data_IF_740561420303
#
_entry.id   IF_740561420303
#
_cell.length_a   1.000
_cell.length_b   1.000
_cell.length_c   1.000
_cell.angle_alpha   90.00
_cell.angle_beta   90.00
_cell.angle_gamma   90.00
#
_symmetry.space_group_name_H-M   'P 1'
#
loop_
_entity.id
_entity.type
_entity.pdbx_description
1 polymer ?
#
# COMPACT_ATOMS: atom_id res chain seq x y z
N UNK A 1 -18.88 -20.52 12.84
CA UNK A 1 -18.34 -20.25 11.91
C UNK A 1 -17.35 -21.36 11.36
N UNK A 2 -16.47 -22.09 11.83
CA UNK A 2 -15.69 -23.17 11.71
C UNK A 2 -16.75 -24.38 11.34
N UNK A 3 -17.88 -24.68 12.21
CA UNK A 3 -18.74 -25.34 11.92
C UNK A 3 -19.98 -25.47 10.91
N UNK A 4 -19.36 -23.90 9.89
CA UNK A 4 -20.25 -23.76 8.69
C UNK A 4 -19.32 -24.18 7.63
N UNK A 5 -18.26 -24.66 7.80
CA UNK A 5 -17.11 -24.77 6.79
C UNK A 5 -16.54 -23.32 6.51
N UNK A 6 -16.43 -22.38 7.52
CA UNK A 6 -15.59 -21.57 7.22
C UNK A 6 -14.29 -21.67 7.75
N UNK A 7 -12.92 -21.00 7.17
CA UNK A 7 -12.00 -20.94 7.86
C UNK A 7 -11.70 -19.70 8.56
N UNK A 8 -11.78 -19.65 9.64
CA UNK A 8 -11.63 -18.20 10.22
C UNK A 8 -9.87 -17.98 10.59
N UNK A 9 -9.78 -16.90 9.86
CA UNK A 9 -8.28 -16.06 9.96
C UNK A 9 -7.73 -14.89 10.86
N UNK A 10 -6.86 -15.35 11.46
CA UNK A 10 -7.03 -13.81 12.84
C UNK A 10 -5.67 -13.40 12.26
N UNK A 11 -5.40 -11.57 12.56
CA UNK A 11 -4.66 -11.12 11.96
C UNK A 11 -3.06 -11.81 12.70
N UNK A 12 -1.94 -11.88 12.71
CA UNK A 12 -0.88 -12.15 13.52
C UNK A 12 -0.42 -10.96 14.26
N UNK A 13 0.30 -11.72 15.15
CA UNK A 13 0.50 -10.91 16.60
C UNK A 13 2.16 -10.72 16.60
N UNK A 14 2.79 -9.61 16.65
CA UNK A 14 4.27 -9.47 16.47
C UNK A 14 5.25 -10.09 17.54
N UNK A 15 4.19 -10.65 18.82
CA UNK A 15 5.09 -10.78 19.82
C UNK A 15 6.48 -10.83 19.69
N UNK A 16 6.68 -9.67 19.76
CA UNK A 16 8.25 -9.40 20.30
C UNK A 16 9.53 -8.80 19.37
N UNK A 17 9.04 -9.56 17.52
CA UNK A 17 9.32 -9.59 16.33
C UNK A 17 9.30 -8.29 15.93
N UNK A 18 10.13 -7.71 15.40
CA UNK A 18 10.03 -6.58 14.11
C UNK A 18 9.21 -6.53 13.19
N UNK A 19 8.94 -7.56 12.98
CA UNK A 19 8.37 -7.84 11.11
C UNK A 19 7.40 -9.48 11.05
N UNK A 20 6.38 -9.41 10.80
CA UNK A 20 5.97 -10.65 10.27
C UNK A 20 6.37 -11.08 9.44
N UNK A 21 6.17 -12.75 9.51
CA UNK A 21 6.86 -13.44 8.69
C UNK A 21 6.16 -13.63 6.99
N UNK A 22 6.68 -13.63 6.09
CA UNK A 22 6.27 -13.76 4.77
C UNK A 22 4.66 -14.62 4.47
N UNK A 23 4.82 -15.59 5.42
CA UNK A 23 3.48 -16.46 4.96
C UNK A 23 2.29 -15.77 5.89
N UNK A 24 2.71 -15.08 7.26
CA UNK A 24 1.55 -14.12 8.03
C UNK A 24 1.11 -13.13 6.66
N UNK A 25 2.23 -12.40 6.48
CA UNK A 25 1.81 -10.89 5.58
C UNK A 25 0.97 -11.51 4.27
N UNK A 26 1.69 -12.67 3.81
CA UNK A 26 0.73 -13.12 2.69
C UNK A 26 -0.45 -13.30 2.84
N UNK A 27 -0.89 -14.28 4.01
CA UNK A 27 -2.12 -14.69 4.36
C UNK A 27 -2.75 -13.27 4.43
N UNK A 28 -2.21 -12.32 5.57
CA UNK A 28 -3.10 -11.21 5.92
C UNK A 28 -3.73 -10.35 4.59
N UNK A 29 -2.72 -10.48 3.70
CA UNK A 29 -3.00 -9.81 2.47
C UNK A 29 -4.43 -10.55 1.55
N UNK A 30 -4.48 -11.35 1.84
CA UNK A 30 -5.68 -12.34 0.72
C UNK A 30 -7.09 -11.68 1.70
N UNK A 31 -7.12 -11.54 3.03
CA UNK A 31 -7.85 -11.02 3.87
C UNK A 31 -8.31 -9.75 3.71
N UNK A 32 -7.23 -9.07 3.67
CA UNK A 32 -7.37 -7.64 3.76
C UNK A 32 -8.12 -7.26 1.94
N UNK A 33 -7.66 -8.02 0.98
CA UNK A 33 -7.86 -7.92 -0.18
C UNK A 33 -9.68 -8.32 -0.40
N UNK A 34 -10.49 -9.36 0.75
CA UNK A 34 -11.75 -9.90 0.50
C UNK A 34 -12.01 -9.03 1.22
N UNK A 35 -11.70 -8.68 2.13
CA UNK A 35 -12.55 -7.67 3.37
C UNK A 35 -12.66 -6.17 2.77
N UNK A 36 -12.17 -5.73 1.86
CA UNK A 36 -12.59 -4.54 1.00
C UNK A 36 -13.95 -4.06 0.77
N UNK A 37 -14.56 -6.06 -0.21
CA UNK A 37 -15.41 -5.56 -0.44
C UNK A 37 -16.48 -5.45 0.60
N UNK A 38 -16.04 -6.12 2.10
CA UNK A 38 -17.65 -5.98 2.95
C UNK A 38 -16.94 -4.65 3.40
N UNK A 39 -15.86 -3.96 3.20
CA UNK A 39 -15.58 -2.67 3.83
C UNK A 39 -16.71 -1.91 2.85
N UNK A 40 -16.59 -2.00 1.75
CA UNK A 40 -17.24 -1.42 0.45
C UNK A 40 -18.75 -1.56 0.71
N UNK A 41 -19.22 -2.53 1.03
CA UNK A 41 -20.88 -2.53 1.28
C UNK A 41 -21.05 -1.78 2.86
N UNK A 42 -20.06 -1.69 4.07
CA UNK A 42 -20.47 -1.46 4.80
C UNK A 42 -20.64 0.33 4.85
N UNK A 43 -19.60 0.91 3.61
CA UNK A 43 -19.22 2.52 3.42
C UNK A 43 -20.73 2.87 2.62
N UNK A 44 -21.09 2.37 2.26
CA UNK A 44 -22.76 2.28 1.39
C UNK A 44 -23.36 2.99 2.54
N UNK A 45 -23.96 1.45 3.31
CA UNK A 45 -24.96 1.36 4.63
C UNK A 45 -24.56 3.13 5.54
N UNK A 46 -22.97 3.11 5.49
CA UNK A 46 -22.86 4.08 6.71
C UNK A 46 -23.00 5.72 5.84
N UNK A 47 -23.60 5.87 4.41
CA UNK A 47 -23.94 7.01 3.76
C UNK A 47 -25.36 7.13 4.55
N UNK A 48 -26.35 6.40 5.13
CA UNK A 48 -27.33 6.81 5.55
C UNK A 48 -27.15 7.37 7.19
N UNK A 49 -27.32 8.72 6.86
CA UNK A 49 -27.15 9.68 8.47
C UNK A 49 -27.16 8.45 10.05
N UNK A 50 -28.65 8.35 9.56
CA UNK A 50 -29.59 7.39 10.74
C UNK A 50 -27.98 6.30 11.00
N UNK A 51 -27.82 5.49 10.29
CA UNK A 51 -26.61 4.50 10.36
C UNK A 51 -25.01 4.90 10.81
N UNK A 52 -24.66 6.28 10.16
CA UNK A 52 -23.69 6.75 10.48
C UNK A 52 -23.55 6.98 11.88
N UNK A 53 -23.84 7.57 12.29
CA UNK A 53 -24.32 8.17 13.71
C UNK A 53 -24.32 7.13 15.06
N UNK A 54 -24.08 7.37 16.48
CA UNK A 54 -24.47 6.36 17.24
C UNK A 54 -25.58 6.74 17.75
N UNK A 55 -26.61 5.45 17.57
CA UNK A 55 -27.46 4.68 17.44
C UNK A 55 -28.85 5.08 18.83
N UNK A 56 -29.06 5.70 19.74
CA UNK A 56 -29.93 5.25 20.89
C UNK A 56 -30.46 4.08 21.38
N UNK A 57 -30.19 3.49 22.80
CA UNK A 57 -30.28 2.23 22.88
C UNK A 57 -31.76 2.11 22.58
N UNK A 58 -32.73 2.57 22.67
CA UNK A 58 -34.13 2.86 22.61
C UNK A 58 -34.44 2.41 21.13
N UNK A 59 -33.54 2.56 20.25
CA UNK A 59 -33.94 2.03 19.00
C UNK A 59 -33.12 0.97 18.44
N UNK A 60 -32.95 -0.07 19.08
CA UNK A 60 -32.38 -1.36 19.56
C UNK A 60 -33.24 -2.25 18.77
N UNK A 61 -34.61 -2.02 18.97
CA UNK A 61 -35.77 -3.02 18.73
C UNK A 61 -36.11 -3.17 17.14
N UNK A 62 -35.61 -1.93 16.68
CA UNK A 62 -35.76 -1.64 15.17
C UNK A 62 -34.73 -2.03 14.49
N UNK A 63 -33.30 -1.76 15.12
CA UNK A 63 -32.47 -2.11 14.21
C UNK A 63 -32.15 -2.73 12.91
N UNK A 64 -32.99 -3.73 13.45
CA UNK A 64 -32.61 -5.31 12.57
C UNK A 64 -33.32 -4.39 10.81
N UNK A 65 -34.60 -3.50 11.56
CA UNK A 65 -35.69 -3.47 10.47
C UNK A 65 -34.91 -2.44 9.53
N UNK A 66 -34.58 -1.30 10.36
CA UNK A 66 -33.75 -0.11 9.32
C UNK A 66 -32.76 -0.44 8.77
N UNK A 67 -31.68 -1.79 8.93
CA UNK A 67 -30.35 -1.94 8.24
C UNK A 67 -31.02 -2.64 7.14
N UNK A 68 -32.35 -3.58 7.56
CA UNK A 68 -32.48 -4.04 6.00
C UNK A 68 -33.61 -3.32 5.33
N UNK A 69 -34.28 -2.06 5.54
CA UNK A 69 -34.89 -0.95 4.62
C UNK A 69 -33.31 -0.67 4.11
N UNK A 70 -32.44 -0.14 4.72
CA UNK A 70 -31.43 0.89 3.90
C UNK A 70 -30.85 -0.05 2.77
N UNK A 71 -30.52 -1.60 3.38
CA UNK A 71 -30.14 -2.78 2.65
C UNK A 71 -30.89 -3.15 1.20
N UNK A 72 -32.44 -3.06 1.68
CA UNK A 72 -32.91 -3.08 0.47
C UNK A 72 -33.51 -1.95 -0.62
N UNK A 73 -33.65 -0.52 -0.23
CA UNK A 73 -33.24 0.86 -1.14
C UNK A 73 -31.82 0.16 -1.76
N UNK A 74 -30.78 0.30 -1.38
CA UNK A 74 -29.35 0.34 -1.57
C UNK A 74 -29.73 -1.07 -3.31
N UNK A 75 -29.96 -2.48 -2.82
CA UNK A 75 -30.04 -3.39 -3.58
C UNK A 75 -31.15 -2.67 -4.67
N UNK A 76 -31.99 -1.85 -5.04
CA UNK A 76 -33.11 -2.23 -5.25
C UNK A 76 -32.20 -0.46 -6.60
N UNK A 77 -31.51 0.44 -5.96
CA UNK A 77 -31.28 1.53 -6.80
C UNK A 77 -30.11 1.77 -6.85
N UNK A 78 -28.96 0.89 -5.92
CA UNK A 78 -27.41 1.16 -6.08
C UNK A 78 -27.22 0.35 -7.58
N UNK A 79 -25.71 0.45 -8.32
CA UNK A 79 -25.25 -0.88 -8.97
C UNK A 79 -24.65 -1.89 -7.88
N UNK A 80 -23.80 -2.58 -8.40
CA UNK A 80 -23.13 -3.40 -7.76
C UNK A 80 -21.94 -2.52 -7.55
N UNK A 81 -21.03 -3.15 -6.30
CA UNK A 81 -20.13 -2.27 -5.45
C UNK A 81 -19.00 -2.60 -6.86
N UNK A 82 -18.86 -3.97 -7.37
CA UNK A 82 -17.99 -3.92 -8.01
C UNK A 82 -17.94 -4.98 -9.04
N UNK A 83 -18.20 -4.71 -10.77
CA UNK A 83 -17.98 -6.02 -11.12
C UNK A 83 -16.82 -6.63 -11.77
N UNK A 84 -16.61 -8.11 -11.67
CA UNK A 84 -15.27 -8.52 -12.14
C UNK A 84 -15.18 -8.53 -12.94
N UNK A 85 -13.93 -8.15 -13.25
CA UNK A 85 -13.04 -7.82 -14.82
C UNK A 85 -12.12 -9.21 -15.18
N UNK A 86 -11.84 -9.80 -15.90
CA UNK A 86 -10.90 -10.36 -16.16
C UNK A 86 -9.55 -10.30 -15.91
N UNK A 87 -8.98 -8.61 -15.82
CA UNK A 87 -8.01 -8.15 -14.64
C UNK A 87 -7.85 -8.83 -13.25
N UNK A 88 -8.76 -8.85 -12.46
CA UNK A 88 -9.45 -9.30 -11.36
C UNK A 88 -9.30 -10.39 -11.00
N UNK A 89 -9.16 -11.54 -11.91
CA UNK A 89 -9.16 -12.86 -12.01
C UNK A 89 -7.89 -13.40 -12.25
N UNK A 90 -7.29 -12.49 -12.65
CA UNK A 90 -5.53 -12.66 -13.20
C UNK A 90 -4.64 -12.17 -12.29
N UNK A 91 -5.16 -11.44 -11.43
CA UNK A 91 -4.92 -10.61 -9.72
C UNK A 91 -4.96 -11.33 -8.92
N UNK A 92 -6.44 -12.38 -9.03
CA UNK A 92 -6.43 -13.23 -8.19
C UNK A 92 -5.55 -14.61 -8.39
N UNK A 93 -5.18 -14.74 -9.36
CA UNK A 93 -4.62 -16.21 -9.73
C UNK A 93 -3.33 -16.13 -9.47
N UNK A 94 -2.64 -14.90 -9.54
CA UNK A 94 -1.44 -14.64 -9.43
C UNK A 94 -1.00 -14.59 -7.70
N UNK A 95 -1.82 -13.72 -7.29
CA UNK A 95 -2.05 -14.09 -5.61
C UNK A 95 -2.05 -15.24 -5.17
N UNK A 96 -3.04 -15.90 -5.58
CA UNK A 96 -3.09 -17.82 -5.13
C UNK A 96 -1.44 -18.15 -5.30
N UNK A 97 -1.19 -18.05 -6.61
CA UNK A 97 0.78 -18.42 -6.88
C UNK A 97 1.53 -18.29 -5.72
N UNK A 98 1.56 -16.94 -5.53
CA UNK A 98 2.59 -16.58 -4.44
C UNK A 98 2.00 -16.64 -3.13
N UNK A 99 1.07 -17.14 -2.35
CA UNK A 99 0.91 -17.76 -1.26
C UNK A 99 1.56 -18.08 -0.57
N UNK A 100 2.65 -19.36 -1.14
CA UNK A 100 3.07 -20.15 -0.58
C UNK A 100 4.38 -19.72 -0.66
N UNK A 101 5.17 -18.67 -1.33
CA UNK A 101 6.33 -18.26 -1.69
C UNK A 101 6.73 -17.25 -0.88
N UNK A 102 8.13 -17.41 -0.52
CA UNK A 102 8.76 -17.30 0.69
C UNK A 102 9.80 -15.98 0.04
N UNK A 103 9.80 -14.99 0.77
CA UNK A 103 10.68 -13.94 -0.12
C UNK A 103 12.19 -14.53 0.00
N UNK A 104 12.35 -15.08 -0.51
CA UNK A 104 14.42 -15.16 -0.87
C UNK A 104 15.15 -14.29 -0.97
N UNK A 105 14.85 -13.06 -1.14
CA UNK A 105 15.34 -12.03 -1.65
C UNK A 105 15.95 -11.14 0.05
N UNK A 106 14.70 -11.26 1.25
CA UNK A 106 14.97 -11.09 2.26
C UNK A 106 16.28 -11.94 2.57
N UNK A 107 15.99 -13.01 2.52
CA UNK A 107 17.38 -14.13 2.59
C UNK A 107 18.44 -13.93 2.09
N UNK A 108 18.55 -13.67 0.87
CA UNK A 108 19.84 -12.57 0.39
C UNK A 108 20.60 -11.86 0.79
N UNK A 109 19.51 -10.77 1.22
CA UNK A 109 19.79 -9.47 2.24
C UNK A 109 20.77 -9.92 3.50
N UNK A 110 20.57 -10.57 4.05
CA UNK A 110 20.64 -11.09 5.22
C UNK A 110 21.90 -11.95 4.98
N UNK A 111 21.89 -12.65 4.14
CA UNK A 111 23.44 -13.17 4.19
C UNK A 111 24.44 -12.76 4.01
N UNK A 112 24.41 -11.54 3.17
CA UNK A 112 24.75 -10.66 2.33
C UNK A 112 25.18 -9.65 3.49
N UNK A 113 24.64 -9.31 4.75
CA UNK A 113 24.29 -8.08 5.89
C UNK A 113 24.12 -6.85 5.31
N UNK A 114 23.63 -7.31 4.07
CA UNK A 114 22.96 -5.61 3.66
C UNK A 114 21.86 -5.19 4.35
N UNK A 115 21.05 -5.82 5.36
CA UNK A 115 19.31 -5.32 6.20
C UNK A 115 20.69 -4.19 7.66
N UNK A 116 22.16 -4.78 7.37
CA UNK A 116 22.32 -3.94 9.23
C UNK A 116 23.94 -3.17 8.68
N UNK A 117 24.31 -3.48 7.63
CA UNK A 117 26.15 -2.25 7.02
C UNK A 117 25.47 -1.13 6.15
N UNK A 118 25.62 -0.38 7.23
CA UNK A 118 25.56 0.71 6.66
C UNK A 118 26.48 1.49 5.55
N UNK A 119 27.73 0.73 5.64
CA UNK A 119 29.22 1.24 5.31
C UNK A 119 28.70 0.20 3.32
N UNK A 120 28.21 -0.45 2.92
CA UNK A 120 27.86 -0.87 2.27
C UNK A 120 26.64 0.13 1.05
N UNK A 121 26.54 0.86 1.06
CA UNK A 121 25.77 1.84 0.95
C UNK A 121 25.94 3.03 0.59
N UNK A 122 26.50 3.77 -0.48
CA UNK A 122 26.67 4.71 -1.21
C UNK A 122 25.18 5.89 -1.24
N UNK A 123 25.45 7.03 -1.38
CA UNK A 123 24.18 7.94 -1.58
C UNK A 123 24.72 8.36 -3.04
N UNK A 124 23.43 8.50 -3.79
CA UNK A 124 23.40 8.92 -5.02
C UNK A 124 22.62 9.54 -5.12
N UNK A 125 21.95 10.51 -6.40
CA UNK A 125 21.16 10.99 -6.52
C UNK A 125 20.01 10.18 -7.66
N UNK A 126 18.83 10.40 -7.61
CA UNK A 126 17.92 9.99 -8.20
C UNK A 126 18.19 9.61 -10.19
N UNK A 127 19.03 10.71 -10.44
CA UNK A 127 19.50 11.40 -11.49
C UNK A 127 20.32 10.44 -11.92
N UNK A 128 21.16 9.70 -10.85
CA UNK A 128 22.01 8.60 -11.23
C UNK A 128 21.95 6.92 -11.64
N UNK A 129 20.50 7.01 -11.64
CA UNK A 129 19.82 5.43 -12.02
C UNK A 129 18.99 5.67 -13.30
N UNK A 130 18.77 6.72 -13.76
CA UNK A 130 17.94 7.80 -14.70
C UNK A 130 17.85 6.52 -16.02
N UNK A 131 18.77 6.06 -16.40
CA UNK A 131 18.43 5.02 -18.04
C UNK A 131 18.93 3.79 -17.40
N UNK A 132 18.47 3.56 -15.74
CA UNK A 132 19.27 1.97 -15.28
C UNK A 132 17.79 1.34 -14.51
N UNK A 133 17.13 2.50 -14.00
CA UNK A 133 15.97 1.70 -13.44
C UNK A 133 14.61 1.89 -14.62
N UNK A 134 14.02 1.00 -14.55
CA UNK A 134 13.12 0.90 -15.43
C UNK A 134 11.66 1.77 -15.12
N UNK A 135 11.44 2.11 -16.40
CA UNK A 135 10.10 2.66 -16.90
C UNK A 135 8.79 2.08 -17.15
N UNK A 136 7.61 2.26 -16.13
CA UNK A 136 6.84 1.83 -15.84
C UNK A 136 5.21 2.76 -15.45
N UNK A 137 3.89 2.55 -16.25
CA UNK A 137 3.16 2.69 -16.16
C UNK A 137 2.48 2.81 -14.76
N UNK A 138 1.65 3.43 -14.45
CA UNK A 138 0.93 3.08 -12.85
C UNK A 138 -0.06 1.64 -13.22
N UNK A 139 -0.64 1.42 -14.25
CA UNK A 139 -1.27 0.12 -14.59
C UNK A 139 -0.55 -0.84 -14.61
N UNK A 140 1.01 -0.89 -14.80
CA UNK A 140 1.87 -1.92 -14.58
C UNK A 140 2.61 -2.15 -13.17
N UNK A 141 2.30 -1.02 -12.47
CA UNK A 141 2.93 -0.76 -11.01
C UNK A 141 1.25 -1.51 -9.98
N UNK A 142 0.34 -1.37 -10.51
CA UNK A 142 -0.62 -1.86 -10.20
C UNK A 142 -0.90 -3.55 -10.49
N UNK A 143 -0.76 -3.51 -11.39
CA UNK A 143 -1.17 -5.35 -12.21
C UNK A 143 0.30 -6.24 -11.70
N UNK A 144 1.66 -5.93 -11.50
CA UNK A 144 3.12 -6.46 -10.96
C UNK A 144 3.06 -6.04 -9.91
N UNK A 145 3.03 -5.28 -9.29
CA UNK A 145 4.28 -4.86 -7.79
C UNK A 145 2.90 -5.03 -6.48
N UNK A 146 1.91 -4.17 -6.93
CA UNK A 146 1.34 -3.79 -5.72
C UNK A 146 -0.22 -4.50 -5.15
N UNK A 147 -0.61 -5.47 -6.47
CA UNK A 147 -1.87 -6.13 -6.97
C UNK A 147 -2.65 -5.28 -6.36
N UNK A 148 -3.53 -3.80 -6.31
CA UNK A 148 -4.13 -3.11 -6.18
C UNK A 148 -3.79 -1.74 -5.87
N UNK A 149 -4.75 -0.98 -5.99
CA UNK A 149 -4.51 0.47 -6.28
C UNK A 149 -3.93 1.34 -5.14
N UNK A 150 -4.65 0.57 -3.74
CA UNK A 150 -4.71 1.38 -1.97
C UNK A 150 -2.58 1.38 -2.01
N UNK A 151 -2.19 0.65 -2.05
CA UNK A 151 -0.84 0.99 -1.89
C UNK A 151 0.04 2.13 -3.09
N UNK A 152 -0.80 2.20 -3.92
CA UNK A 152 -0.26 3.70 -4.94
C UNK A 152 -0.72 4.52 -4.55
N UNK A 153 -2.23 4.79 -4.06
CA UNK A 153 -2.51 6.01 -3.55
C UNK A 153 -1.68 6.64 -2.61
N UNK A 154 -1.71 5.58 -1.58
CA UNK A 154 -0.46 6.09 -0.15
C UNK A 154 0.70 6.26 -0.12
N UNK A 155 1.40 5.75 -1.62
CA UNK A 155 2.83 6.08 -2.14
C UNK A 155 3.49 7.70 -2.39
N UNK A 156 2.25 7.85 -3.25
CA UNK A 156 2.09 9.28 -3.90
C UNK A 156 2.92 10.29 -2.80
N UNK A 157 2.04 10.50 -1.25
CA UNK A 157 2.11 10.76 -0.19
C UNK A 157 3.84 11.09 0.32
N UNK A 158 4.31 9.59 0.52
CA UNK A 158 5.78 9.35 0.84
C UNK A 158 6.31 10.04 -0.44
N UNK A 159 6.24 9.85 -1.60
CA UNK A 159 6.84 10.56 -2.64
C UNK A 159 7.07 11.49 -2.56
N UNK A 160 6.39 12.19 -2.15
CA UNK A 160 6.26 13.65 -2.40
C UNK A 160 6.88 14.67 -0.92
N UNK A 161 7.04 13.57 0.11
CA UNK A 161 7.69 13.53 1.16
C UNK A 161 9.20 13.84 0.98
N UNK A 162 9.44 12.88 0.24
CA UNK A 162 11.29 12.52 0.09
C UNK A 162 11.21 13.24 -1.38
N UNK A 163 10.42 13.60 -1.73
CA UNK A 163 10.92 14.42 -3.01
C UNK A 163 10.90 16.09 -2.73
N UNK A 164 9.83 16.74 -1.93
CA UNK A 164 10.07 17.79 -1.41
C UNK A 164 11.52 18.86 -0.77
N UNK A 165 12.48 17.96 -0.08
CA UNK A 165 14.06 18.31 -0.15
C UNK A 165 14.22 18.81 -1.33
N UNK A 166 14.03 20.14 -1.55
CA UNK A 166 15.24 20.60 -2.84
C UNK A 166 16.44 20.81 -2.02
N UNK A 167 17.75 20.79 -2.67
CA UNK A 167 18.44 21.54 -2.32
C UNK A 167 18.84 23.28 -3.48
N UNK A 168 19.87 23.36 -2.90
CA UNK A 168 20.06 24.96 -2.93
C UNK A 168 19.98 25.37 -4.61
N UNK A 169 19.79 24.08 -5.58
CA UNK A 169 19.68 24.48 -6.68
C UNK A 169 18.54 24.58 -7.20
N UNK A 170 17.32 24.19 -6.30
CA UNK A 170 15.99 23.69 -6.83
C UNK A 170 15.59 22.48 -7.49
N UNK A 171 17.25 21.47 -7.20
CA UNK A 171 16.79 20.09 -7.85
C UNK A 171 16.22 19.45 -6.82
N UNK A 172 15.03 18.41 -7.08
CA UNK A 172 14.68 17.21 -5.97
C UNK A 172 15.81 16.20 -5.83
N UNK A 173 16.07 16.38 -4.28
CA UNK A 173 17.03 15.68 -3.54
C UNK A 173 15.94 14.58 -3.23
N UNK A 174 16.12 13.56 -4.00
CA UNK A 174 15.18 12.01 -3.53
C UNK A 174 16.52 11.62 -2.89
N UNK A 175 16.60 11.03 -1.75
CA UNK A 175 17.85 10.34 -1.62
C UNK A 175 17.96 9.19 -1.77
N UNK A 176 18.86 8.31 -2.88
CA UNK A 176 19.28 7.10 -3.07
C UNK A 176 20.09 6.44 -2.05
N UNK A 177 20.26 5.04 -2.37
CA UNK A 177 21.48 4.69 -1.62
C UNK A 177 21.74 3.37 -2.79
N UNK A 178 23.21 3.56 -3.18
CA UNK A 178 23.02 2.34 -4.39
C UNK A 178 24.25 1.22 -3.39
N UNK A 179 23.82 -0.04 -3.85
CA UNK A 179 24.55 -1.08 -2.94
C UNK A 179 26.07 -1.27 -3.63
N UNK A 180 27.09 -1.07 -3.16
CA UNK A 180 28.54 -0.92 -3.42
C UNK A 180 28.71 -2.41 -4.26
N UNK A 181 28.58 -3.45 -3.99
CA UNK A 181 28.65 -4.90 -4.63
C UNK A 181 27.63 -5.77 -5.39
N UNK A 182 26.39 -4.77 -5.21
CA UNK A 182 25.40 -5.11 -6.09
C UNK A 182 24.45 -3.55 -6.73
N UNK A 183 25.69 -3.76 -7.97
CA UNK A 183 24.73 -2.60 -8.65
C UNK A 183 22.92 -2.24 -8.92
N UNK A 184 22.57 -3.41 -9.34
CA UNK A 184 21.39 -3.43 -9.26
C UNK A 184 20.74 -3.59 -8.20
N UNK A 185 21.22 -2.99 -6.78
CA UNK A 185 20.25 -2.66 -5.62
C UNK A 185 20.18 -1.47 -5.64
N UNK A 186 19.10 -0.98 -5.06
CA UNK A 186 18.86 0.15 -4.13
C UNK A 186 18.02 -0.14 -3.03
N UNK A 187 18.51 1.67 -1.81
CA UNK A 187 18.05 1.24 -0.49
C UNK A 187 17.72 2.81 -0.21
N UNK A 188 15.82 3.15 -0.81
CA UNK A 188 15.52 4.60 -0.56
C UNK A 188 14.97 4.76 0.60
N UNK A 189 15.74 5.22 1.86
CA UNK A 189 15.54 5.82 3.19
C UNK A 189 13.88 6.50 2.96
N UNK A 190 13.21 6.73 3.85
CA UNK A 190 11.51 6.93 3.88
C UNK A 190 11.61 7.06 5.30
N UNK A 191 10.89 8.46 5.22
CA UNK A 191 10.44 8.97 6.93
C UNK A 191 8.97 8.42 7.35
N UNK A 192 8.59 7.69 8.07
CA UNK A 192 7.23 6.99 8.90
C UNK A 192 6.22 8.33 9.13
N UNK A 193 5.22 8.08 8.10
CA UNK A 193 4.06 9.19 8.27
C UNK A 193 3.47 9.16 9.69
N UNK A 194 3.58 8.01 10.44
CA UNK A 194 2.89 8.26 11.65
C UNK A 194 4.31 7.92 13.13
N UNK A 195 5.94 8.14 12.79
CA UNK A 195 6.26 8.08 13.90
C UNK A 195 7.47 8.90 13.49
N UNK A 196 7.72 10.31 13.92
CA UNK A 196 8.52 11.22 13.20
C UNK A 196 10.35 10.61 13.87
N UNK A 197 10.01 9.75 14.49
CA UNK A 197 11.97 9.04 14.78
C UNK A 197 12.10 7.84 13.59
N UNK A 198 10.64 7.43 13.42
CA UNK A 198 11.00 6.12 12.83
C UNK A 198 11.33 6.53 11.07
N UNK A 199 12.70 5.55 10.60
CA UNK A 199 12.70 5.79 9.37
C UNK A 199 12.93 4.32 8.86
N UNK A 200 12.25 4.01 7.51
CA UNK A 200 12.23 2.82 7.04
C UNK A 200 12.78 2.43 5.56
N UNK A 201 13.18 1.29 5.47
CA UNK A 201 14.57 1.26 4.79
C UNK A 201 14.04 0.50 3.39
N UNK A 202 13.47 0.81 2.36
CA UNK A 202 13.02 0.09 1.37
C UNK A 202 13.88 -0.05 0.52
N UNK A 203 14.25 -1.76 -0.01
CA UNK A 203 15.43 -2.15 -0.76
C UNK A 203 14.77 -2.64 -1.58
N UNK A 204 15.59 -2.59 -2.90
CA UNK A 204 14.85 -2.62 -4.33
C UNK A 204 16.00 -3.46 -5.50
N UNK A 205 15.75 -4.54 -6.03
CA UNK A 205 16.21 -4.78 -6.60
C UNK A 205 15.58 -4.86 -8.31
N UNK A 206 16.38 -4.17 -9.46
CA UNK A 206 15.55 -4.55 -10.82
C UNK A 206 16.96 -4.18 -11.86
N UNK A 207 16.53 -4.53 -13.14
CA UNK A 207 17.17 -4.19 -14.20
C UNK A 207 16.75 -2.89 -14.79
N UNK A 208 17.03 -2.70 -16.08
CA UNK A 208 16.20 -1.75 -16.72
C UNK A 208 15.15 -1.81 -17.41
N UNK A 209 15.05 -3.53 -16.94
CA UNK A 209 13.54 -3.37 -17.60
C UNK A 209 11.99 -3.50 -17.00
N UNK A 210 12.95 -4.18 -15.47
CA UNK A 210 11.68 -4.96 -14.67
C UNK A 210 12.29 -4.51 -13.09
N UNK A 211 10.84 -4.59 -12.22
CA UNK A 211 11.56 -4.89 -10.41
C UNK A 211 11.56 -5.93 -10.77
N UNK A 212 12.69 -6.49 -10.12
CA UNK A 212 13.01 -8.45 -9.73
C UNK A 212 12.36 -8.47 -8.67
N UNK A 213 12.83 -7.91 -7.54
CA UNK A 213 12.56 -8.26 -6.03
C UNK A 213 12.50 -7.28 -4.83
N UNK A 214 11.84 -7.17 -4.27
CA UNK A 214 12.08 -5.97 -3.14
C UNK A 214 11.74 -6.68 -1.01
N UNK A 215 12.11 -5.61 -0.49
CA UNK A 215 11.91 -6.12 0.85
C UNK A 215 12.20 -4.73 1.56
N UNK A 216 11.24 -4.29 2.56
CA UNK A 216 11.10 -3.14 3.74
C UNK A 216 11.44 -3.95 4.65
N UNK A 217 12.20 -3.07 6.16
CA UNK A 217 12.20 -3.25 7.34
C UNK A 217 10.75 -2.79 8.02
N UNK A 218 9.77 -2.36 7.29
CA UNK A 218 8.63 -2.16 8.16
C UNK A 218 7.72 -3.57 8.09
N UNK A 219 6.75 -3.57 9.65
CA UNK A 219 5.95 -4.36 10.25
C UNK A 219 5.24 -5.98 8.41
N UNK A 220 5.17 -4.86 7.58
CA UNK A 220 4.67 -6.05 6.32
C UNK A 220 5.78 -5.95 4.83
N UNK A 221 6.77 -5.62 5.36
CA UNK A 221 7.80 -5.55 4.64
C UNK A 221 8.32 -6.58 4.07
N UNK A 222 8.39 -8.04 4.67
CA UNK A 222 8.67 -9.04 3.48
C UNK A 222 7.79 -9.67 3.18
N UNK A 223 6.47 -8.92 2.50
CA UNK A 223 5.36 -9.04 1.70
C UNK A 223 6.32 -9.82 0.11
N UNK A 224 5.53 -10.37 -0.48
CA UNK A 224 5.31 -11.04 -1.52
C UNK A 224 3.90 -10.78 -2.62
N UNK A 225 3.15 -10.68 -2.04
CA UNK A 225 1.11 -10.31 -2.24
C UNK A 225 1.54 -8.84 -2.90
N UNK A 226 1.71 -8.58 -3.26
CA UNK A 226 1.89 -6.96 -3.54
C UNK A 226 3.06 -6.59 -2.31
N UNK A 227 3.34 -5.28 -2.15
CA UNK A 227 4.32 -4.50 -1.17
C UNK A 227 3.81 -3.52 -0.05
N UNK A 228 4.44 -2.83 0.75
CA UNK A 228 4.21 -1.68 1.80
C UNK A 228 3.84 -0.29 0.83
N UNK A 229 3.23 0.50 1.38
CA UNK A 229 3.54 2.06 0.60
C UNK A 229 5.18 2.89 0.53
N UNK A 230 6.13 1.80 1.20
CA UNK A 230 7.27 2.44 1.23
C UNK A 230 8.06 1.82 -0.13
N UNK A 231 7.83 0.69 -0.13
CA UNK A 231 8.26 -0.11 -1.32
C UNK A 231 7.72 0.66 -2.63
N UNK A 232 6.57 0.67 -2.91
CA UNK A 232 5.32 1.63 -3.62
C UNK A 232 6.18 3.04 -4.09
N UNK A 233 6.40 3.71 -3.21
CA UNK A 233 6.28 5.31 -3.17
C UNK A 233 8.04 5.35 -4.26
N UNK A 234 9.20 4.53 -3.50
CA UNK A 234 10.36 4.60 -4.29
C UNK A 234 10.35 4.04 -6.07
N UNK A 235 9.42 2.84 -5.86
CA UNK A 235 8.84 2.37 -7.30
C UNK A 235 8.05 3.35 -8.39
N UNK A 236 7.30 4.43 -7.81
CA UNK A 236 6.29 4.98 -8.48
C UNK A 236 7.29 6.37 -9.05
N UNK A 237 7.80 6.48 -7.89
CA UNK A 237 8.88 8.04 -8.06
C UNK A 237 10.16 7.78 -9.42
N UNK A 238 10.15 6.72 -8.95
CA UNK A 238 11.59 6.31 -10.12
C UNK A 238 11.07 6.12 -11.29
N UNK A 239 10.31 4.92 -11.20
CA UNK A 239 9.25 4.23 -12.81
C UNK A 239 8.13 5.46 -13.23
N UNK A 240 8.01 6.43 -12.69
CA UNK A 240 6.64 7.19 -13.11
C UNK A 240 6.84 8.45 -13.06
N UNK A 241 6.49 8.64 -11.66
CA UNK A 241 6.39 10.17 -11.21
C UNK A 241 7.82 11.52 -11.85
N UNK A 242 9.07 10.83 -11.77
CA UNK A 242 9.74 11.45 -12.41
C UNK A 242 9.88 11.92 -14.00
N UNK A 243 9.47 11.00 -14.75
CA UNK A 243 9.49 10.73 -16.17
C UNK A 243 8.27 11.95 -16.33
N UNK A 244 7.54 12.76 -15.49
CA UNK A 244 6.02 13.42 -15.98
C UNK A 244 6.85 14.68 -16.07
N UNK A 245 6.93 15.26 -17.18
CA UNK A 245 7.25 16.63 -17.64
C UNK A 245 6.67 18.20 -16.88
N UNK A 246 4.94 17.79 -16.64
CA UNK A 246 4.32 18.80 -15.87
C UNK A 246 3.31 18.48 -15.08
N UNK A 247 4.25 18.20 -13.94
CA UNK A 247 2.95 18.29 -12.41
C UNK A 247 3.50 19.65 -12.11
N UNK A 248 2.27 20.59 -11.97
CA UNK A 248 2.01 21.35 -11.18
C UNK A 248 2.28 21.10 -10.04
N UNK A 249 2.72 21.88 -9.51
CA UNK A 249 2.65 21.23 -7.41
C UNK A 249 1.94 20.67 -7.48
N UNK A 250 1.37 19.64 -7.04
CA UNK A 250 0.52 19.26 -6.37
C UNK A 250 -0.03 19.56 -4.78
N UNK A 251 -0.98 20.10 -4.29
CA UNK A 251 -1.35 20.95 -3.23
C UNK A 251 -0.83 18.70 -1.97
N UNK A 252 -0.37 19.03 -1.47
CA UNK A 252 -0.35 17.56 -0.70
C UNK A 252 -1.84 17.33 -0.11
N UNK A 253 -1.70 16.05 -0.02
CA UNK A 253 -2.69 15.19 -0.61
C UNK A 253 -3.82 15.15 1.19
N UNK A 254 -3.49 16.11 1.92
CA UNK A 254 -4.81 16.74 3.17
C UNK A 254 -4.93 17.61 2.75
N UNK A 255 -4.81 18.62 1.90
CA UNK A 255 -5.47 19.40 1.43
C UNK A 255 -6.57 19.04 0.06
N UNK A 256 -6.05 18.30 -0.46
CA UNK A 256 -6.89 17.55 -1.69
C UNK A 256 -8.60 17.12 -1.10
N UNK A 257 -7.97 16.58 0.37
CA UNK A 257 -9.31 16.12 1.16
C UNK A 257 -10.50 17.28 1.87
N UNK A 258 -10.03 18.26 1.63
CA UNK A 258 -10.61 19.73 2.07
C UNK A 258 -11.26 20.37 0.84
N UNK A 259 -10.87 19.89 -0.23
CA UNK A 259 -11.56 20.70 -1.56
C UNK A 259 -11.94 19.78 -2.60
N UNK A 260 -12.62 18.52 -2.40
CA UNK A 260 -13.69 18.48 -3.54
C UNK A 260 -15.13 18.53 -4.10
N UNK A 261 -14.94 18.64 -5.30
CA UNK A 261 -16.60 19.12 -5.89
C UNK A 261 -17.00 17.95 -5.73
N UNK A 262 -18.27 18.19 -4.94
CA UNK A 262 -19.38 17.76 -4.37
C UNK A 262 -20.12 16.95 -5.87
N UNK A 263 -20.08 17.44 -6.75
CA UNK A 263 -20.55 16.82 -7.69
C UNK A 263 -19.70 15.46 -8.70
N UNK A 264 -18.84 15.71 -8.11
CA UNK A 264 -17.66 14.59 -8.46
C UNK A 264 -17.50 13.01 -7.57
N UNK A 265 -18.32 13.47 -6.88
CA UNK A 265 -18.34 12.23 -6.37
C UNK A 265 -18.54 10.45 -7.37
N UNK A 266 -17.08 10.40 -7.54
CA UNK A 266 -17.48 8.98 -8.44
C UNK A 266 -16.67 7.72 -7.24
N UNK A 267 -17.43 6.86 -7.29
CA UNK A 267 -17.50 5.82 -6.46
C UNK A 267 -16.79 5.39 -5.24
N UNK A 268 -16.84 5.42 -4.14
CA UNK A 268 -16.42 4.67 -2.98
C UNK A 268 -14.27 5.06 -2.88
N UNK A 269 -14.38 6.05 -1.95
CA UNK A 269 -13.13 6.71 -1.24
C UNK A 269 -12.30 5.19 -0.59
N UNK A 270 -11.60 4.81 -0.89
CA UNK A 270 -10.55 3.95 -0.38
C UNK A 270 -10.20 4.26 0.80
N UNK A 271 -10.32 5.14 1.89
CA UNK A 271 -10.28 5.41 3.44
C UNK A 271 -10.64 4.73 4.08
N UNK A 272 -9.85 3.63 3.72
CA UNK A 272 -9.56 2.50 5.03
C UNK A 272 -8.29 3.34 5.79
N UNK A 273 -8.90 4.01 7.22
CA UNK A 273 -8.06 4.13 8.23
C UNK A 273 -8.06 2.43 8.59
N UNK A 274 -7.25 1.96 8.14
CA UNK A 274 -5.69 1.17 8.55
C UNK A 274 -5.44 1.56 9.44
N UNK A 275 -5.75 2.30 10.99
CA UNK A 275 -4.82 2.22 11.56
C UNK A 275 -3.98 1.01 12.19
N UNK A 276 -2.85 1.39 11.17
CA UNK A 276 -1.57 0.34 11.95
C UNK A 276 -1.61 0.85 13.36
N UNK A 277 -1.94 0.51 13.81
CA UNK A 277 -1.82 0.39 15.67
C UNK A 277 -1.03 -0.75 15.97
N UNK A 278 0.27 0.62 15.81
CA UNK A 278 1.30 0.14 16.80
C UNK A 278 1.02 0.23 17.88
N UNK A 279 0.34 -0.95 18.93
CA UNK A 279 0.12 -0.82 19.95
C UNK A 279 1.81 -0.69 20.63
N UNK A 280 2.13 0.36 21.13
CA UNK A 280 3.05 0.15 22.02
C UNK A 280 2.73 0.92 23.46
N UNK A 281 2.42 -0.32 23.90
CA UNK A 281 2.74 0.00 25.85
C UNK A 281 2.23 -1.70 25.97
#
# INVERSE_FOLDING_TARGET
MESLGLNVVLPPFLNGRRQFTTTEVNQSKYVTKVRWVVEAVNSRIKQFKYLANTIPNSALPHLEHDVSIVCAIINRYRPPIKTSNAEDVAIAEKMILLRSRKNNFEKFLQRNNLKKSSSKWHAINHIDIIDEFPILSEDEIVSNITLGTFQLKRARSYAEENASTTDLTGSVNYTIHRCQEFPDIIRVPTQSAHVSRAQYHPIIRFTREEILDWWCDCTAGNCVIGCCSHIVSAIWFLSFERWQTQSSPKPSGTFINFVADAAAQQELSDSTNDDETEDED
#
